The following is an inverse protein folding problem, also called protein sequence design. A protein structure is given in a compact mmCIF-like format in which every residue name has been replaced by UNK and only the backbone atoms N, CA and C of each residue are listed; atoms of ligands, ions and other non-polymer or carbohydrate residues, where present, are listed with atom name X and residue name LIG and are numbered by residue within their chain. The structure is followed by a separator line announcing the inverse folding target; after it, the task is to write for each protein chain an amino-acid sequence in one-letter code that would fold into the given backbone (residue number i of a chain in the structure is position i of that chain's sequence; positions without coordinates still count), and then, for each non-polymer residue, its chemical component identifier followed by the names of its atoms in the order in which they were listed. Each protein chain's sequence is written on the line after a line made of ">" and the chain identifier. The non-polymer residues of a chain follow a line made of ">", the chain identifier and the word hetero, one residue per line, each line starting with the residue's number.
data_IF_556913448795
#
_entry.id   IF_556913448795
#
_cell.length_a   1.000
_cell.length_b   1.000
_cell.length_c   1.000
_cell.angle_alpha   90.00
_cell.angle_beta   90.00
_cell.angle_gamma   90.00
#
_symmetry.space_group_name_H-M   'P 1'
#
loop_
_entity.id
_entity.type
_entity.pdbx_description
1 polymer ?
#
# COMPACT_ATOMS: atom_id res chain seq x y z
N UNK A 1 3.44 6.15 0.09
CA UNK A 1 2.83 6.01 1.00
C UNK A 1 1.07 6.48 1.00
N UNK A 2 0.79 4.79 1.33
CA UNK A 2 -1.22 5.17 1.03
C UNK A 2 -1.39 6.16 2.15
N UNK A 3 -2.32 6.68 1.34
CA UNK A 3 -3.62 7.90 2.65
C UNK A 3 -4.59 7.31 2.30
N UNK A 4 -5.31 7.58 3.54
CA UNK A 4 -6.77 7.02 3.70
C UNK A 4 -7.77 8.24 4.04
N UNK A 5 -8.21 9.04 2.98
CA UNK A 5 -9.47 10.59 3.42
C UNK A 5 -11.00 9.34 4.15
N UNK A 6 -11.47 9.52 4.89
CA UNK A 6 -12.44 9.09 5.38
C UNK A 6 -13.28 10.33 6.39
N UNK A 7 -14.91 10.29 5.48
CA UNK A 7 -15.37 11.41 6.87
C UNK A 7 -16.16 10.86 8.39
N UNK A 8 -16.84 11.44 8.64
CA UNK A 8 -17.19 11.13 9.96
C UNK A 8 -18.26 10.26 9.70
N UNK A 9 -18.39 9.81 8.45
CA UNK A 9 -19.90 8.66 8.25
C UNK A 9 -19.01 7.17 7.89
N UNK A 10 -17.69 7.37 7.86
CA UNK A 10 -16.80 6.29 7.70
C UNK A 10 -16.95 6.07 5.71
N UNK A 11 -17.32 7.21 5.30
CA UNK A 11 -17.26 7.07 3.98
C UNK A 11 -15.54 7.25 3.16
N UNK A 12 -15.39 6.98 2.37
CA UNK A 12 -13.92 7.31 1.98
C UNK A 12 -14.12 8.09 0.50
N UNK A 13 -13.24 9.15 0.83
CA UNK A 13 -13.41 10.43 -0.08
C UNK A 13 -11.87 10.79 -1.05
N UNK A 14 -11.06 9.90 -0.74
CA UNK A 14 -9.38 9.77 -1.17
C UNK A 14 -9.49 9.72 -2.69
N UNK A 15 -10.49 8.93 -3.25
CA UNK A 15 -10.68 9.03 -4.52
C UNK A 15 -11.64 10.42 -5.53
N UNK A 16 -11.58 11.51 -4.32
CA UNK A 16 -12.84 12.80 -4.12
C UNK A 16 -11.99 13.67 -4.79
N UNK A 17 -10.95 13.96 -3.97
CA UNK A 17 -10.11 15.14 -3.12
C UNK A 17 -8.85 14.36 -2.69
N UNK A 18 -7.93 15.48 -3.36
CA UNK A 18 -6.33 15.33 -2.62
C UNK A 18 -6.13 15.63 -1.62
N UNK A 19 -4.94 14.80 -0.63
CA UNK A 19 -4.93 15.66 0.58
C UNK A 19 -4.08 16.43 0.80
N UNK A 20 -3.41 16.88 -0.15
CA UNK A 20 -2.10 17.86 -0.28
C UNK A 20 -3.20 18.97 -0.32
N UNK A 21 -4.66 19.16 -1.39
CA UNK A 21 -5.17 20.47 -1.59
C UNK A 21 -5.63 20.43 -0.42
N UNK A 22 -6.43 19.67 0.15
CA UNK A 22 -7.14 19.88 1.54
C UNK A 22 -6.39 20.53 2.89
N UNK A 23 -4.95 20.15 3.42
CA UNK A 23 -4.37 21.00 3.70
C UNK A 23 -3.69 22.04 3.66
N UNK A 24 -4.05 22.40 2.48
CA UNK A 24 -3.29 23.62 1.77
C UNK A 24 -4.14 25.06 2.30
N UNK A 25 -5.11 24.58 2.54
CA UNK A 25 -6.33 25.23 3.22
C UNK A 25 -6.80 25.64 4.61
N UNK A 26 -6.17 24.48 5.13
CA UNK A 26 -6.11 24.18 7.02
C UNK A 26 -4.96 25.10 7.98
N UNK A 27 -6.02 25.67 8.83
CA UNK A 27 -5.04 26.22 9.61
C UNK A 27 -4.90 25.20 10.67
N UNK A 28 -3.67 25.11 11.65
CA UNK A 28 -3.75 24.70 13.01
C UNK A 28 -4.36 25.09 14.05
N UNK A 29 -5.37 24.24 14.59
CA UNK A 29 -6.30 24.56 15.84
C UNK A 29 -5.34 24.52 17.25
N UNK A 30 -5.86 24.99 18.12
CA UNK A 30 -5.46 25.33 19.58
C UNK A 30 -5.32 23.55 19.92
N UNK A 31 -4.75 23.09 20.58
CA UNK A 31 -4.89 21.62 21.83
C UNK A 31 -5.98 21.85 22.54
N UNK A 32 -5.90 22.97 23.28
CA UNK A 32 -7.23 23.31 24.17
C UNK A 32 -8.53 23.08 23.78
N UNK A 33 -8.31 23.90 22.44
CA UNK A 33 -9.81 23.81 22.38
C UNK A 33 -9.99 22.46 20.84
N UNK A 34 -9.13 21.40 20.84
CA UNK A 34 -9.42 20.29 20.37
C UNK A 34 -9.65 18.98 21.44
N UNK A 35 -9.08 19.19 22.99
CA UNK A 35 -9.55 18.52 23.75
C UNK A 35 -10.86 17.83 23.65
N UNK A 36 -11.81 19.04 24.25
CA UNK A 36 -13.19 18.56 24.50
C UNK A 36 -13.79 17.36 23.00
N UNK A 37 -13.48 17.59 21.59
CA UNK A 37 -13.90 17.10 20.88
C UNK A 37 -13.25 16.26 20.59
N UNK A 38 -12.10 15.74 20.96
CA UNK A 38 -11.58 14.79 21.12
C UNK A 38 -11.99 13.33 21.92
N UNK A 39 -12.52 14.04 23.10
CA UNK A 39 -12.82 13.40 24.42
C UNK A 39 -14.43 13.21 23.73
N UNK A 40 -15.37 14.18 23.26
CA UNK A 40 -16.38 13.87 23.21
C UNK A 40 -16.69 12.67 21.94
N UNK A 41 -15.99 12.30 21.05
CA UNK A 41 -15.92 12.10 20.03
C UNK A 41 -15.00 10.51 19.71
N UNK A 42 -14.30 9.98 21.02
CA UNK A 42 -13.31 9.06 21.27
C UNK A 42 -13.79 7.88 20.83
N UNK A 43 -14.93 7.83 20.98
CA UNK A 43 -15.62 6.24 20.05
C UNK A 43 -16.04 6.54 19.00
N UNK A 44 -16.23 7.24 18.47
CA UNK A 44 -16.80 7.50 17.37
C UNK A 44 -15.32 7.49 16.31
N UNK A 45 -14.17 8.36 16.38
CA UNK A 45 -12.66 8.13 16.22
C UNK A 45 -12.18 7.04 15.79
N UNK A 46 -12.61 5.68 16.70
CA UNK A 46 -11.79 4.71 16.94
C UNK A 46 -12.50 3.59 16.21
N UNK A 47 -13.41 3.75 15.57
CA UNK A 47 -14.64 2.97 14.60
C UNK A 47 -14.25 3.70 13.38
N UNK A 48 -14.03 4.96 13.29
CA UNK A 48 -13.09 5.83 12.10
C UNK A 48 -11.70 5.23 11.69
N UNK A 49 -11.16 5.15 12.41
CA UNK A 49 -9.50 4.48 12.69
C UNK A 49 -10.07 3.00 12.27
N UNK A 50 -10.13 1.98 12.78
CA UNK A 50 -10.43 0.79 12.62
C UNK A 50 -11.50 0.97 10.94
N UNK A 51 -12.02 1.35 10.55
CA UNK A 51 -12.45 1.94 9.32
C UNK A 51 -11.62 1.79 8.17
N UNK A 52 -10.90 3.07 8.73
CA UNK A 52 -9.68 3.37 7.40
C UNK A 52 -8.42 2.28 7.73
N UNK A 53 -8.10 1.74 8.39
CA UNK A 53 -7.45 0.37 8.77
C UNK A 53 -7.53 -1.00 7.58
N UNK A 54 -9.15 -0.87 7.63
CA UNK A 54 -9.83 -2.12 6.83
C UNK A 54 -9.23 -1.54 5.86
N UNK A 55 -10.04 -0.55 4.97
CA UNK A 55 -9.56 0.40 4.24
C UNK A 55 -8.39 0.02 3.40
N UNK A 56 -7.53 0.73 4.17
CA UNK A 56 -5.73 0.40 3.47
C UNK A 56 -5.65 -1.22 3.42
N UNK A 57 -6.02 -2.00 4.67
CA UNK A 57 -5.48 -3.61 4.49
C UNK A 57 -5.78 -3.79 2.58
N UNK A 58 -7.39 -4.01 2.36
CA UNK A 58 -7.75 -4.05 0.90
C UNK A 58 -6.98 -3.23 0.15
N UNK A 59 -6.86 -2.32 -0.36
CA UNK A 59 -5.39 -1.71 -1.16
C UNK A 59 -4.33 -2.08 -1.26
N UNK A 60 -3.91 -2.02 0.26
CA UNK A 60 -2.34 -2.85 0.34
C UNK A 60 -2.44 -4.27 -0.17
N UNK A 61 -3.38 -5.40 -0.15
CA UNK A 61 -3.75 -6.22 -0.57
C UNK A 61 -3.76 -6.77 -1.78
N UNK A 62 -4.55 -5.49 -2.69
CA UNK A 62 -4.49 -5.56 -4.05
C UNK A 62 -3.30 -5.08 -4.95
N UNK A 63 -2.64 -3.82 -4.10
CA UNK A 63 -1.26 -3.32 -4.69
C UNK A 63 -0.26 -4.36 -4.85
N UNK A 64 -0.15 -5.41 -3.75
CA UNK A 64 0.50 -6.61 -3.71
C UNK A 64 0.31 -7.74 -4.40
N UNK A 65 -1.08 -8.25 -5.07
CA UNK A 65 -1.60 -8.45 -6.03
C UNK A 65 -0.87 -8.65 -7.35
N UNK A 66 -1.15 -7.30 -7.66
CA UNK A 66 -0.74 -6.59 -9.04
C UNK A 66 0.77 -6.83 -8.81
N UNK A 67 1.42 -6.26 -7.94
CA UNK A 67 2.70 -6.26 -7.96
C UNK A 67 3.74 -8.15 -7.71
N UNK A 68 2.81 -8.41 -7.48
CA UNK A 68 3.32 -10.27 -7.75
C UNK A 68 3.30 -10.64 -8.79
N UNK A 69 1.68 -10.37 -9.32
CA UNK A 69 1.55 -10.83 -10.90
C UNK A 69 2.31 -10.14 -11.74
N UNK A 70 2.81 -8.76 -11.91
CA UNK A 70 3.87 -8.17 -12.73
C UNK A 70 5.18 -8.90 -12.74
N UNK A 71 5.49 -8.85 -11.25
CA UNK A 71 7.10 -9.55 -10.91
C UNK A 71 6.87 -11.16 -11.92
N UNK A 72 6.17 -11.66 -11.59
CA UNK A 72 5.60 -13.31 -12.29
C UNK A 72 6.17 -13.14 -13.44
N UNK A 73 5.12 -12.05 -14.18
CA UNK A 73 5.46 -12.41 -15.43
C UNK A 73 6.40 -11.97 -16.45
N UNK A 74 7.38 -10.84 -15.47
CA UNK A 74 8.56 -10.39 -15.73
C UNK A 74 10.05 -11.80 -15.69
N UNK A 75 9.85 -12.32 -14.17
CA UNK A 75 10.62 -13.66 -14.83
C UNK A 75 10.62 -14.57 -15.45
N UNK A 76 9.30 -15.26 -15.37
CA UNK A 76 8.70 -15.91 -16.49
C UNK A 76 9.28 -15.82 -18.20
N UNK A 77 8.97 -14.51 -18.78
CA UNK A 77 9.34 -14.63 -19.14
C UNK A 77 10.76 -14.19 -19.59
N UNK A 78 11.51 -13.51 -18.96
CA UNK A 78 12.97 -13.79 -18.75
C UNK A 78 13.42 -15.11 -18.72
N UNK A 79 13.18 -15.77 -18.06
CA UNK A 79 13.46 -17.78 -17.73
C UNK A 79 12.96 -18.54 -19.10
N UNK A 80 12.16 -17.87 -20.55
CA UNK A 80 11.55 -18.48 -21.30
C UNK A 80 12.88 -17.69 -22.22
N UNK A 81 13.42 -17.00 -22.34
CA UNK A 81 14.24 -15.76 -23.41
C UNK A 81 15.54 -16.49 -22.87
N UNK A 82 16.07 -17.06 -21.73
CA UNK A 82 17.01 -17.97 -20.97
C UNK A 82 17.11 -18.93 -21.74
N UNK A 83 16.04 -19.89 -22.17
CA UNK A 83 15.98 -20.92 -22.06
C UNK A 83 16.28 -21.39 -23.65
N UNK A 84 15.23 -20.39 -24.47
CA UNK A 84 15.34 -20.21 -25.78
C UNK A 84 16.71 -19.90 -26.00
N UNK A 85 17.88 -18.87 -26.06
CA UNK A 85 18.95 -18.89 -25.49
C UNK A 85 19.76 -19.93 -25.55
N UNK A 86 19.59 -20.68 -24.53
CA UNK A 86 20.64 -21.86 -24.29
C UNK A 86 20.10 -22.80 -25.45
N UNK A 87 19.29 -22.83 -26.10
CA UNK A 87 18.99 -24.09 -27.24
C UNK A 87 19.91 -24.06 -28.16
N UNK A 88 20.32 -22.48 -28.84
CA UNK A 88 20.89 -22.20 -29.35
C UNK A 88 22.38 -21.88 -29.19
N UNK A 89 22.91 -21.16 -27.99
CA UNK A 89 24.29 -21.40 -27.50
C UNK A 89 24.09 -21.75 -26.08
N UNK A 90 24.92 -23.08 -26.31
CA UNK A 90 25.50 -23.94 -25.56
C UNK A 90 26.27 -23.33 -24.05
N UNK A 91 26.74 -22.05 -24.53
CA UNK A 91 27.33 -21.10 -23.52
C UNK A 91 26.63 -20.54 -22.55
N UNK A 92 25.05 -20.60 -22.54
CA UNK A 92 24.45 -20.06 -21.31
C UNK A 92 24.34 -21.08 -20.48
N UNK A 93 24.43 -20.86 -19.27
CA UNK A 93 25.05 -21.68 -18.39
C UNK A 93 23.45 -21.72 -17.55
N UNK A 94 23.21 -23.21 -16.85
CA UNK A 94 22.36 -23.69 -16.21
C UNK A 94 21.63 -23.00 -14.85
N UNK A 95 22.97 -22.16 -14.00
CA UNK A 95 23.35 -21.54 -12.97
C UNK A 95 22.75 -19.97 -13.39
N UNK A 96 22.44 -19.92 -14.27
CA UNK A 96 21.56 -18.38 -14.50
C UNK A 96 20.04 -18.55 -14.34
N UNK A 97 19.53 -19.36 -15.10
CA UNK A 97 18.20 -19.81 -14.74
C UNK A 97 17.84 -19.75 -13.85
N UNK A 98 18.74 -20.68 -13.08
CA UNK A 98 18.03 -21.24 -11.50
C UNK A 98 18.28 -20.23 -10.18
N UNK A 99 19.46 -18.79 -11.06
CA UNK A 99 19.15 -17.71 -10.31
C UNK A 99 18.59 -16.83 -10.13
N UNK A 100 17.59 -16.39 -11.67
CA UNK A 100 16.48 -16.22 -11.79
C UNK A 100 15.31 -16.64 -11.12
N UNK A 101 15.47 -17.78 -11.56
CA UNK A 101 14.07 -19.10 -10.53
C UNK A 101 14.14 -18.35 -8.91
N UNK A 102 15.44 -18.53 -8.39
CA UNK A 102 15.58 -18.16 -6.77
C UNK A 102 14.98 -16.82 -6.63
N UNK A 103 15.62 -16.01 -7.59
CA UNK A 103 15.50 -14.32 -7.40
C UNK A 103 13.74 -14.25 -7.41
N UNK A 104 13.21 -14.46 -8.62
CA UNK A 104 11.10 -14.83 -8.12
C UNK A 104 10.66 -14.64 -7.03
N UNK A 105 11.37 -16.15 -6.90
CA UNK A 105 10.66 -16.51 -5.26
C UNK A 105 10.97 -16.26 -4.38
N UNK A 106 12.22 -15.75 -4.14
CA UNK A 106 12.39 -15.12 -2.96
C UNK A 106 11.78 -13.73 -3.03
N UNK A 107 11.65 -13.22 -3.91
CA UNK A 107 11.29 -11.71 -3.82
C UNK A 107 9.26 -12.14 -3.94
N UNK A 108 8.89 -12.93 -4.13
CA UNK A 108 7.66 -13.47 -4.28
C UNK A 108 7.34 -13.67 -2.53
N UNK A 109 8.10 -14.52 -1.87
CA UNK A 109 8.26 -14.42 -0.55
C UNK A 109 8.20 -12.82 0.53
N UNK A 110 8.52 -12.42 -0.01
CA UNK A 110 8.97 -10.64 0.38
C UNK A 110 7.83 -10.21 0.60
N UNK A 111 7.26 -10.02 -0.88
CA UNK A 111 5.83 -9.49 -1.25
C UNK A 111 5.20 -10.05 -0.47
N UNK A 112 4.92 -11.20 -0.59
CA UNK A 112 3.99 -11.83 0.75
C UNK A 112 3.89 -11.30 2.05
N UNK A 113 5.16 -11.41 3.05
CA UNK A 113 5.63 -10.99 3.86
C UNK A 113 5.18 -9.27 4.18
N UNK A 114 4.57 -8.35 3.08
CA UNK A 114 4.50 -7.09 3.34
C UNK A 114 3.28 -6.76 4.51
N UNK A 115 3.38 -6.03 5.44
CA UNK A 115 2.44 -5.61 6.09
C UNK A 115 2.26 -4.31 6.02
N UNK A 116 1.02 -3.79 6.70
CA UNK A 116 0.40 -2.87 6.35
C UNK A 116 0.64 -2.29 8.00
N UNK A 117 1.09 -0.72 8.14
CA UNK A 117 1.38 -0.49 9.30
C UNK A 117 0.61 1.45 9.25
N UNK A 118 0.12 1.59 10.25
CA UNK A 118 -0.63 3.03 10.50
C UNK A 118 0.95 3.55 10.89
N UNK A 119 0.67 4.90 10.40
CA UNK A 119 2.07 5.91 10.45
C UNK A 119 1.66 7.28 11.12
N UNK A 120 1.09 7.62 10.78
CA UNK A 120 0.04 9.08 11.56
C UNK A 120 -1.22 9.06 10.75
N UNK A 121 -1.95 9.66 11.78
CA UNK A 121 -3.41 10.16 11.75
C UNK A 121 -3.39 11.78 12.00
N UNK A 122 -4.39 12.23 11.15
CA UNK A 122 -4.48 13.43 10.98
C UNK A 122 -6.18 14.18 11.32
N UNK A 123 -6.60 14.94 12.36
CA UNK A 123 -7.90 15.00 12.51
C UNK A 123 -8.22 16.37 11.57
N UNK A 124 -9.28 16.61 10.98
CA UNK A 124 -9.63 17.63 10.15
C UNK A 124 -11.21 18.03 10.69
N UNK A 125 -10.66 19.28 11.28
CA UNK A 125 -12.73 19.52 11.80
C UNK A 125 -13.56 20.97 11.27
N UNK A 126 -14.20 21.36 10.53
CA UNK A 126 -14.58 22.30 10.59
C UNK A 126 -15.39 23.13 10.99
N UNK A 127 -15.03 24.05 12.01
CA UNK A 127 -15.70 25.06 13.02
C UNK A 127 -16.80 25.96 12.04
#
# INVERSE_FOLDING_TARGET
>A
LSRILIDAKGRRLDHLADCDSLLEHAEELDRKALLPVINSYRSQLRSLIAAAEEAAAHLVDEQVKQSAAKMMKYYTSEIQRMQALKKHNPSVRSEEIEMLQQQGMALHQQLQSTRLRLDAVRLVVTL
#
